data_IF_396756492787
#
_entry.id   IF_396756492787
#
_cell.length_a   1.000
_cell.length_b   1.000
_cell.length_c   1.000
_cell.angle_alpha   90.00
_cell.angle_beta   90.00
_cell.angle_gamma   90.00
#
_symmetry.space_group_name_H-M   'P 1'
#
loop_
_entity.id
_entity.type
_entity.pdbx_description
1 polymer ?
#
# COMPACT_ATOMS: atom_id res chain seq x y z
N UNK A 1 15.54 -4.78 -16.99
CA UNK A 1 14.22 -3.93 -16.03
C UNK A 1 15.02 -4.71 -14.24
N UNK A 2 15.88 -3.95 -13.46
CA UNK A 2 16.67 -4.21 -12.76
C UNK A 2 15.01 -4.28 -11.21
N UNK A 3 15.99 -5.88 -10.56
CA UNK A 3 14.77 -5.72 -9.46
C UNK A 3 15.25 -5.20 -8.56
N UNK A 4 14.49 -4.14 -7.69
CA UNK A 4 14.80 -3.40 -7.05
C UNK A 4 14.59 -4.62 -5.57
N UNK A 5 16.11 -4.53 -4.75
CA UNK A 5 15.78 -5.55 -3.81
C UNK A 5 15.00 -6.95 -4.07
N UNK A 6 16.31 -8.06 -4.49
CA UNK A 6 15.87 -9.10 -4.32
C UNK A 6 16.02 -9.55 -2.39
N UNK A 7 15.42 -10.25 -2.06
CA UNK A 7 15.48 -10.86 -0.40
C UNK A 7 17.26 -10.82 -0.45
N UNK A 8 18.04 -10.04 0.26
CA UNK A 8 19.62 -9.56 1.40
C UNK A 8 19.27 -10.60 2.54
N UNK A 9 19.98 -11.70 2.32
CA UNK A 9 20.45 -12.16 3.54
C UNK A 9 20.14 -11.11 4.98
N UNK A 10 20.54 -9.83 4.25
CA UNK A 10 20.44 -8.89 5.27
C UNK A 10 19.27 -8.57 6.25
N UNK A 11 17.86 -8.86 5.42
CA UNK A 11 16.44 -8.97 6.87
C UNK A 11 16.65 -9.60 7.88
N UNK A 12 17.04 -10.98 7.88
CA UNK A 12 17.40 -11.92 8.89
C UNK A 12 18.18 -11.69 9.81
N UNK A 13 19.44 -11.29 9.67
CA UNK A 13 19.98 -10.33 10.48
C UNK A 13 19.49 -9.31 11.10
N UNK A 14 18.68 -8.45 10.41
CA UNK A 14 17.86 -7.28 11.36
C UNK A 14 17.14 -7.71 11.99
N UNK A 15 16.36 -8.41 11.31
CA UNK A 15 15.18 -9.20 12.90
C UNK A 15 15.78 -10.04 13.64
N UNK A 16 16.99 -11.05 13.48
CA UNK A 16 17.27 -11.34 14.70
C UNK A 16 18.27 -10.46 15.24
N UNK A 17 18.95 -9.27 15.38
CA UNK A 17 19.11 -8.08 16.35
C UNK A 17 18.29 -7.88 16.73
N UNK A 18 17.27 -7.23 16.17
CA UNK A 18 15.66 -6.58 16.58
C UNK A 18 15.43 -7.84 17.82
N UNK A 19 15.21 -9.04 17.75
CA UNK A 19 14.92 -10.01 18.76
C UNK A 19 15.90 -9.92 20.11
N UNK A 20 16.91 -9.97 19.39
CA UNK A 20 17.76 -9.75 20.92
C UNK A 20 17.92 -8.65 21.64
N UNK A 21 17.73 -7.68 20.96
CA UNK A 21 17.68 -5.90 21.52
C UNK A 21 16.33 -5.20 20.59
N UNK A 22 15.39 -4.86 21.10
CA UNK A 22 14.60 -4.11 21.31
C UNK A 22 14.97 -2.78 20.39
N UNK A 23 15.97 -2.09 20.57
CA UNK A 23 16.66 -1.15 19.79
C UNK A 23 17.19 -0.94 18.24
N UNK A 24 17.29 -2.53 18.46
CA UNK A 24 17.82 -2.31 17.26
C UNK A 24 16.71 -2.75 16.02
N UNK A 25 15.64 -2.99 16.39
CA UNK A 25 14.14 -2.31 15.60
C UNK A 25 14.11 -1.22 14.64
N UNK A 26 14.64 -0.74 15.30
CA UNK A 26 14.85 1.05 14.08
C UNK A 26 15.45 0.61 12.95
N UNK A 27 16.19 -0.35 13.12
CA UNK A 27 17.03 -0.43 11.40
C UNK A 27 15.84 -0.95 10.60
N UNK A 28 14.87 -2.16 11.59
CA UNK A 28 13.84 -2.45 10.10
C UNK A 28 12.70 -1.31 9.60
N UNK A 29 12.43 -0.38 10.98
CA UNK A 29 11.71 0.61 10.87
C UNK A 29 12.50 1.78 9.43
N UNK A 30 13.59 2.36 9.71
CA UNK A 30 14.52 2.76 8.44
C UNK A 30 14.52 2.07 7.58
N UNK A 31 14.68 1.08 7.58
CA UNK A 31 14.77 0.32 5.90
C UNK A 31 13.01 0.05 5.02
N UNK A 32 11.97 0.01 6.12
CA UNK A 32 10.93 -0.22 5.41
C UNK A 32 9.67 1.02 5.66
N UNK A 33 10.42 2.08 6.42
CA UNK A 33 9.26 3.34 6.36
C UNK A 33 8.79 3.56 5.16
N UNK A 34 10.20 3.84 3.98
CA UNK A 34 9.64 4.90 2.83
C UNK A 34 9.07 3.87 1.94
N UNK A 35 8.89 2.70 1.80
CA UNK A 35 8.63 1.92 0.87
C UNK A 35 7.34 1.32 1.44
N UNK A 36 7.08 1.31 2.72
CA UNK A 36 6.01 1.03 3.06
C UNK A 36 4.90 2.23 2.86
N UNK A 37 5.26 3.48 3.78
CA UNK A 37 4.97 4.51 3.10
C UNK A 37 4.10 4.92 1.94
N UNK A 38 4.81 4.99 1.18
CA UNK A 38 4.75 4.75 -0.36
C UNK A 38 3.26 3.62 -0.92
N UNK A 39 3.51 2.42 -0.22
CA UNK A 39 2.58 1.64 -0.37
C UNK A 39 1.08 2.02 0.47
N UNK A 40 1.43 2.33 1.70
CA UNK A 40 -0.25 2.64 2.26
C UNK A 40 -0.64 3.66 1.57
N UNK A 41 0.15 4.91 1.28
CA UNK A 41 -0.29 5.89 0.54
C UNK A 41 -1.22 5.54 -0.46
N UNK A 42 -0.98 4.94 -1.23
CA UNK A 42 -1.32 4.02 -2.73
C UNK A 42 -2.72 3.46 -2.41
N UNK A 43 -2.93 2.55 -1.17
CA UNK A 43 -4.03 1.85 -1.04
C UNK A 43 -4.94 2.80 -0.08
N UNK A 44 -4.72 3.97 0.87
CA UNK A 44 -5.26 4.98 1.63
C UNK A 44 -6.15 5.73 0.13
N UNK A 45 -5.87 6.37 -0.81
CA UNK A 45 -6.29 7.47 -1.95
C UNK A 45 -6.35 8.54 -1.16
N UNK A 46 -7.88 8.88 -0.92
CA UNK A 46 -7.99 10.23 -0.43
C UNK A 46 -8.18 10.49 0.79
N UNK A 47 -7.44 9.38 2.04
CA UNK A 47 -7.07 9.26 3.00
C UNK A 47 -5.39 9.49 2.95
N UNK A 48 -4.92 9.98 2.05
CA UNK A 48 -3.69 9.88 1.85
C UNK A 48 -2.45 10.46 3.21
N UNK A 49 -3.63 11.50 3.40
CA UNK A 49 -2.61 12.24 5.17
C UNK A 49 -2.46 11.30 6.44
N UNK A 50 -3.49 10.09 6.60
CA UNK A 50 -3.41 9.43 7.42
C UNK A 50 -2.53 8.21 7.47
N UNK A 51 -1.79 8.51 6.82
CA UNK A 51 -0.38 7.64 6.06
C UNK A 51 0.71 7.17 6.73
N UNK A 52 0.82 7.95 8.01
CA UNK A 52 1.75 8.15 9.13
C UNK A 52 1.45 7.16 10.21
N UNK A 53 -0.26 7.59 10.39
CA UNK A 53 -0.53 7.14 11.60
C UNK A 53 -0.83 5.48 11.54
N UNK A 54 -1.44 5.42 9.79
CA UNK A 54 -1.22 3.67 9.56
C UNK A 54 0.05 3.04 9.89
N UNK A 55 0.78 3.68 9.03
CA UNK A 55 2.28 3.18 9.41
C UNK A 55 2.70 2.97 10.87
N UNK A 56 2.89 3.57 11.26
CA UNK A 56 3.16 3.84 12.86
C UNK A 56 2.82 2.42 13.58
N UNK A 57 0.90 2.31 13.32
CA UNK A 57 0.33 1.26 13.81
C UNK A 57 0.58 0.26 13.15
N UNK A 58 1.21 -0.02 11.59
CA UNK A 58 1.78 -1.05 11.57
C UNK A 58 3.16 -1.40 11.77
N UNK A 59 4.02 -0.55 12.66
CA UNK A 59 5.43 -0.78 12.82
C UNK A 59 5.29 -1.28 14.02
N UNK A 60 3.97 -0.82 15.25
CA UNK A 60 4.01 -1.53 16.41
C UNK A 60 3.23 -2.70 16.28
N UNK A 61 2.56 -3.08 15.61
CA UNK A 61 2.25 -4.75 15.01
C UNK A 61 2.94 -5.58 14.82
N UNK A 62 4.05 -4.99 13.96
CA UNK A 62 5.03 -5.71 13.64
C UNK A 62 5.85 -5.87 14.55
N UNK A 63 6.15 -4.89 15.39
CA UNK A 63 7.30 -5.52 16.34
C UNK A 63 7.27 -6.46 18.12
N UNK A 64 5.36 -5.86 17.87
CA UNK A 64 4.52 -6.95 18.84
C UNK A 64 4.98 -8.09 18.68
N UNK A 65 4.54 -8.57 17.55
CA UNK A 65 4.34 -10.53 16.35
C UNK A 65 5.45 -10.02 15.65
N UNK A 66 6.85 -9.52 16.16
CA UNK A 66 8.20 -10.22 15.31
C UNK A 66 8.44 -11.78 15.80
N UNK A 67 8.25 -12.14 17.29
CA UNK A 67 8.33 -13.12 17.90
C UNK A 67 7.63 -14.41 16.93
N UNK A 68 6.74 -14.35 16.22
CA UNK A 68 5.83 -14.79 15.45
C UNK A 68 6.09 -14.94 13.65
N UNK A 69 7.25 -14.11 13.31
CA UNK A 69 7.64 -14.14 12.22
C UNK A 69 8.36 -15.66 12.30
N UNK A 70 8.41 -16.32 10.92
CA UNK A 70 9.17 -17.28 10.65
C UNK A 70 10.57 -17.02 9.30
N UNK A 71 11.53 -16.74 10.10
CA UNK A 71 12.63 -16.68 9.69
C UNK A 71 12.99 -17.65 8.54
N UNK A 72 12.59 -18.70 8.00
CA UNK A 72 12.44 -19.30 7.10
C UNK A 72 11.49 -18.54 5.45
N UNK A 73 11.00 -17.83 6.04
CA UNK A 73 10.51 -16.89 5.09
C UNK A 73 10.64 -15.76 4.60
N UNK A 74 10.63 -15.16 3.57
CA UNK A 74 11.25 -13.91 3.30
C UNK A 74 10.24 -12.68 4.47
N UNK A 75 11.15 -11.76 4.19
CA UNK A 75 10.37 -11.18 5.92
C UNK A 75 9.60 -9.46 5.08
N UNK A 76 10.04 -9.25 4.03
CA UNK A 76 9.41 -8.19 2.97
C UNK A 76 8.21 -8.62 2.90
N UNK A 77 7.39 -10.24 2.39
CA UNK A 77 5.82 -10.12 2.24
C UNK A 77 5.18 -9.95 3.92
N UNK A 78 5.72 -10.29 4.63
CA UNK A 78 5.30 -10.52 6.18
C UNK A 78 5.04 -9.07 6.66
N UNK A 79 5.99 -8.49 6.76
CA UNK A 79 5.63 -6.45 6.87
C UNK A 79 4.81 -5.80 6.31
N UNK A 80 4.36 -6.57 4.86
CA UNK A 80 3.88 -5.72 3.59
C UNK A 80 1.98 -6.35 4.27
N UNK A 81 2.11 -7.51 4.67
CA UNK A 81 0.98 -8.25 5.08
C UNK A 81 0.68 -7.47 6.08
N UNK A 82 0.99 -6.85 7.24
CA UNK A 82 0.59 -6.01 8.29
C UNK A 82 0.11 -4.41 8.26
N UNK A 83 1.04 -4.37 7.25
CA UNK A 83 0.97 -2.60 6.60
C UNK A 83 -0.44 -2.99 5.81
N UNK A 84 -0.95 -3.56 4.87
CA UNK A 84 -1.90 -3.83 4.25
C UNK A 84 -2.74 -4.37 4.97
N UNK A 85 -3.26 -5.05 6.26
CA UNK A 85 -4.45 -5.05 7.18
C UNK A 85 -4.67 -4.00 8.03
N UNK A 86 -3.78 -3.07 8.34
CA UNK A 86 -4.27 -2.12 8.96
C UNK A 86 -4.55 -0.86 8.19
N UNK A 87 -4.00 -0.70 6.38
CA UNK A 87 -4.79 0.29 5.83
C UNK A 87 -6.02 -0.38 5.27
N UNK A 88 -6.57 -1.25 4.88
CA UNK A 88 -7.44 -2.10 5.10
C UNK A 88 -8.12 -2.03 5.96
N UNK A 89 -8.03 -2.26 7.43
CA UNK A 89 -8.62 -1.79 8.27
C UNK A 89 -9.04 -0.21 8.68
N UNK A 90 -8.36 0.22 8.62
CA UNK A 90 -8.54 1.70 8.73
C UNK A 90 -9.55 2.16 7.73
N UNK A 91 -9.43 1.70 6.13
CA UNK A 91 -10.60 2.05 5.40
C UNK A 91 -12.13 1.67 5.65
N UNK A 92 -11.75 0.26 6.44
CA UNK A 92 -13.27 -0.27 6.70
C UNK A 92 -13.99 0.38 7.70
N UNK A 93 -13.33 1.54 8.75
CA UNK A 93 -13.72 1.91 9.83
C UNK A 93 -14.09 2.95 9.14
N UNK A 94 -13.50 4.19 8.29
CA UNK A 94 -13.45 5.29 7.72
C UNK A 94 -15.26 4.90 6.76
N UNK A 95 -15.43 3.76 6.25
CA UNK A 95 -16.40 3.64 5.20
C UNK A 95 -17.69 3.31 6.50
N UNK A 96 -17.59 2.75 7.58
CA UNK A 96 -18.78 2.71 8.10
C UNK A 96 -18.84 4.00 9.15
N UNK A 97 -17.78 4.57 9.37
CA UNK A 97 -18.14 5.85 9.88
C UNK A 97 -19.11 7.08 9.08
N UNK A 98 -19.09 7.22 7.51
CA UNK A 98 -19.54 7.92 6.29
C UNK A 98 -20.94 7.02 6.58
N UNK A 99 -21.30 5.49 6.98
CA UNK A 99 -22.61 5.30 6.73
C UNK A 99 -23.74 5.80 8.01
N UNK A 100 -22.97 6.14 9.08
CA UNK A 100 -23.79 6.92 10.15
C UNK A 100 -24.05 8.06 9.79
N UNK A 101 -23.61 8.96 9.07
CA UNK A 101 -23.20 10.00 8.44
C UNK A 101 -24.48 10.64 7.19
N UNK A 102 -25.05 9.69 6.51
CA UNK A 102 -25.49 9.31 5.51
C UNK A 102 -26.76 9.77 5.20
N UNK A 103 -27.14 11.04 6.16
CA UNK A 103 -28.33 12.14 6.48
C UNK A 103 -27.29 13.50 5.93
N UNK A 104 -28.04 13.68 4.71
CA UNK A 104 -27.64 15.37 4.32
C UNK A 104 -26.19 15.98 3.60
N UNK A 105 -25.23 15.29 4.32
CA UNK A 105 -23.76 16.26 4.35
C UNK A 105 -22.77 15.18 3.64
N UNK A 106 -23.01 14.38 2.85
CA UNK A 106 -21.47 13.83 2.00
C UNK A 106 -21.14 14.86 0.79
N UNK A 107 -21.81 15.20 0.21
CA UNK A 107 -21.51 16.72 -0.99
C UNK A 107 -20.60 17.41 -0.50
N UNK A 108 -20.79 18.20 0.58
CA UNK A 108 -19.79 19.26 1.52
C UNK A 108 -18.50 18.64 1.70
N UNK A 109 -18.01 17.19 2.01
CA UNK A 109 -17.18 16.55 2.42
C UNK A 109 -16.40 16.83 1.26
N UNK A 110 -16.07 16.38 -0.19
CA UNK A 110 -15.58 15.66 -0.94
C UNK A 110 -15.03 17.07 -1.40
N UNK A 111 -15.49 18.55 -1.17
CA UNK A 111 -14.83 19.84 -1.47
C UNK A 111 -13.46 20.07 -1.00
N UNK A 112 -13.50 19.84 0.24
CA UNK A 112 -12.53 20.07 1.39
C UNK A 112 -11.42 19.27 1.16
N UNK A 113 -11.20 18.71 0.74
CA UNK A 113 -10.10 17.49 0.68
C UNK A 113 -8.97 17.54 -0.72
N UNK A 114 -9.25 18.64 -1.09
CA UNK A 114 -8.22 19.25 -2.03
C UNK A 114 -6.82 19.88 -1.55
N UNK A 115 -6.46 19.38 -0.32
CA UNK A 115 -4.79 19.96 0.06
C UNK A 115 -4.18 19.96 -0.55
N UNK A 116 -3.11 21.07 -0.60
CA UNK A 116 -1.54 21.37 -1.06
C UNK A 116 -0.70 20.23 -1.14
N UNK A 117 -0.20 19.98 -1.91
CA UNK A 117 1.17 19.71 -2.12
C UNK A 117 2.02 20.52 -2.51
N UNK A 118 3.00 21.28 -2.28
CA UNK A 118 4.12 21.92 -2.51
C UNK A 118 4.45 21.67 -3.38
N UNK A 119 4.71 22.82 -4.62
CA UNK A 119 4.98 22.55 -6.14
C UNK A 119 6.15 23.05 -6.95
N UNK A 120 7.68 22.25 -6.35
CA UNK A 120 8.72 22.74 -7.15
C UNK A 120 9.89 21.87 -7.68
N UNK A 121 9.65 20.79 -7.17
CA UNK A 121 10.71 20.04 -7.89
C UNK A 121 10.63 18.85 -9.01
N UNK A 122 9.17 18.35 -9.20
CA UNK A 122 9.02 17.57 -10.17
C UNK A 122 7.35 17.54 -10.99
N UNK A 123 7.32 18.72 -11.70
CA UNK A 123 6.40 18.53 -12.18
C UNK A 123 5.29 17.66 -13.39
N UNK A 124 6.45 16.84 -13.85
CA UNK A 124 6.56 15.58 -15.21
C UNK A 124 6.18 14.78 -14.07
N UNK A 125 6.71 14.00 -13.38
CA UNK A 125 6.95 12.67 -12.72
C UNK A 125 5.71 13.45 -11.79
N UNK A 126 5.72 14.13 -11.19
CA UNK A 126 4.20 14.25 -10.48
C UNK A 126 2.88 14.32 -11.22
N UNK A 127 2.63 14.77 -12.41
CA UNK A 127 1.54 14.29 -12.91
C UNK A 127 1.37 12.86 -13.20
N UNK A 128 2.17 12.36 -13.79
CA UNK A 128 1.73 10.68 -14.48
C UNK A 128 1.69 9.49 -12.64
N UNK A 129 2.66 10.31 -11.85
CA UNK A 129 1.86 9.82 -10.11
C UNK A 129 0.45 10.16 -9.82
N UNK A 130 0.04 11.59 -10.37
CA UNK A 130 -1.33 11.84 -9.71
C UNK A 130 -2.27 10.95 -10.99
N UNK A 131 -1.76 10.87 -12.06
CA UNK A 131 -2.59 9.85 -13.47
C UNK A 131 -2.67 8.52 -12.54
N UNK A 132 -1.60 7.93 -12.35
CA UNK A 132 -2.40 6.67 -11.70
C UNK A 132 -3.05 6.45 -10.55
N UNK A 133 -2.14 7.54 -9.73
CA UNK A 133 -3.27 7.19 -8.78
C UNK A 133 -5.04 7.70 -8.61
N UNK A 134 -5.38 8.70 -9.45
CA UNK A 134 -6.62 8.66 -9.89
C UNK A 134 -7.35 7.48 -10.99
N UNK A 135 -6.09 6.89 -11.84
CA UNK A 135 -6.93 5.50 -12.31
C UNK A 135 -6.96 4.45 -11.58
N UNK A 136 -6.04 4.36 -10.62
CA UNK A 136 -6.37 3.53 -9.37
C UNK A 136 -7.23 3.52 -8.40
N UNK A 137 -7.89 5.00 -7.80
CA UNK A 137 -8.84 5.04 -7.18
C UNK A 137 -10.35 4.82 -7.65
N UNK A 138 -10.14 4.63 -8.96
CA UNK A 138 -12.04 3.91 -9.73
C UNK A 138 -11.93 2.68 -9.71
N UNK A 139 -11.05 1.96 -9.20
CA UNK A 139 -10.98 0.54 -9.68
C UNK A 139 -11.01 0.07 -8.10
N UNK A 140 -12.30 -1.41 -8.31
CA UNK A 140 -12.26 -2.32 -6.99
C UNK A 140 -11.03 -2.23 -5.53
N UNK A 141 -11.10 -2.38 -5.17
CA UNK A 141 -9.78 -2.54 -4.07
C UNK A 141 -9.59 -3.82 -4.37
N UNK A 142 -9.77 -5.12 -4.69
CA UNK A 142 -9.27 -6.27 -4.74
C UNK A 142 -8.30 -6.10 -6.09
N UNK A 143 -8.62 -4.95 -7.07
CA UNK A 143 -7.76 -5.62 -7.98
C UNK A 143 -6.95 -4.28 -8.06
N UNK A 144 -6.66 -2.99 -7.21
CA UNK A 144 -6.24 -2.05 -6.98
C UNK A 144 -4.35 -2.74 -6.05
N UNK A 145 -5.48 -3.36 -5.08
CA UNK A 145 -4.26 -4.24 -4.25
C UNK A 145 -3.14 -5.12 -4.80
N UNK A 146 -3.47 -5.97 -6.32
CA UNK A 146 -2.50 -6.68 -6.44
C UNK A 146 -1.89 -6.19 -7.41
N UNK A 147 -2.44 -5.01 -8.34
CA UNK A 147 -1.71 -4.04 -8.85
C UNK A 147 -0.87 -3.09 -8.92
N UNK A 148 -0.89 -2.84 -7.55
CA UNK A 148 0.17 -2.03 -6.99
C UNK A 148 1.02 -2.97 -6.11
N UNK A 149 0.43 -4.06 -5.80
CA UNK A 149 1.79 -4.54 -5.15
C UNK A 149 2.65 -5.07 -6.28
N UNK A 150 2.03 -5.38 -7.79
CA UNK A 150 2.27 -6.11 -8.86
C UNK A 150 3.66 -5.06 -9.29
N UNK A 151 2.94 -4.04 -10.21
CA UNK A 151 3.34 -3.23 -10.44
C UNK A 151 4.41 -1.99 -10.04
N UNK A 152 3.46 -1.78 -8.97
CA UNK A 152 4.33 -0.81 -8.13
C UNK A 152 5.67 -0.98 -7.23
N UNK A 153 5.55 -2.00 -6.52
CA UNK A 153 6.12 -2.79 -5.49
C UNK A 153 7.43 -4.03 -5.89
N UNK A 154 6.35 -4.21 -6.83
CA UNK A 154 7.65 -5.33 -7.76
C UNK A 154 7.35 -6.70 -7.29
N UNK A 155 6.29 -7.07 -6.72
CA UNK A 155 5.98 -8.40 -5.73
C UNK A 155 5.33 -9.71 -7.05
N UNK A 156 6.75 -10.87 -6.19
CA UNK A 156 6.13 -11.91 -7.16
C UNK A 156 4.60 -12.25 -6.84
N UNK A 157 4.16 -13.46 -7.51
CA UNK A 157 2.60 -13.80 -7.49
C UNK A 157 2.19 -14.67 -5.87
N UNK A 158 3.39 -15.10 -5.94
CA UNK A 158 3.32 -15.83 -4.39
C UNK A 158 3.65 -14.87 -2.73
N UNK A 159 4.50 -13.75 -3.30
CA UNK A 159 4.29 -12.88 -2.52
C UNK A 159 3.04 -12.20 -2.26
N UNK A 160 2.27 -11.90 -3.46
CA UNK A 160 1.54 -10.98 -3.31
C UNK A 160 0.33 -12.30 -2.53
N UNK A 161 0.31 -13.46 -3.15
CA UNK A 161 -0.52 -14.79 -2.46
C UNK A 161 -0.61 -14.63 -0.95
N UNK A 162 0.35 -14.45 -0.40
CA UNK A 162 0.79 -14.24 1.20
C UNK A 162 0.63 -13.23 1.82
N UNK A 163 0.62 -12.06 0.67
CA UNK A 163 0.64 -10.99 1.47
C UNK A 163 -1.47 -10.74 1.68
N UNK A 164 -1.46 -10.73 0.88
CA UNK A 164 -3.09 -10.88 0.44
C UNK A 164 -4.21 -12.14 0.91
N UNK A 165 -3.36 -13.25 1.78
CA UNK A 165 -4.06 -14.25 2.01
C UNK A 165 -4.86 -14.81 1.41
N UNK A 166 -4.56 -14.85 -0.32
CA UNK A 166 -5.49 -15.45 -1.91
C UNK A 166 -4.97 -16.04 -2.63
N UNK A 167 -5.51 -17.50 -3.11
CA UNK A 167 -4.45 -18.02 -3.75
C UNK A 167 -3.44 -17.49 -5.20
N UNK A 168 -2.49 -17.82 -5.73
CA UNK A 168 -1.76 -17.53 -6.39
C UNK A 168 -2.80 -17.86 -7.93
N UNK A 169 -3.71 -18.08 -7.85
CA UNK A 169 -4.28 -18.38 -9.30
C UNK A 169 -5.60 -17.15 -9.07
N UNK A 170 -6.11 -16.67 -8.28
CA UNK A 170 -6.67 -15.36 -7.78
C UNK A 170 -5.90 -13.75 -8.36
N UNK A 171 -4.67 -14.63 -7.43
CA UNK A 171 -3.53 -13.09 -7.72
C UNK A 171 -3.62 -12.91 -9.42
N UNK A 172 -3.32 -14.20 -9.77
CA UNK A 172 -3.65 -13.78 -11.82
C UNK A 172 -4.89 -13.06 -12.29
N UNK A 173 -5.68 -13.79 -11.81
CA UNK A 173 -7.33 -13.18 -12.37
C UNK A 173 -7.35 -11.92 -11.93
N UNK A 174 -6.99 -11.46 -10.94
CA UNK A 174 -7.35 -10.01 -10.06
C UNK A 174 -6.45 -8.79 -11.14
N UNK A 175 -5.12 -9.65 -11.00
CA UNK A 175 -4.34 -8.52 -11.92
C UNK A 175 -4.85 -8.44 -13.67
N UNK A 176 -4.99 -9.59 -14.23
CA UNK A 176 -6.19 -9.07 -15.42
C UNK A 176 -7.05 -8.58 -15.78
N UNK A 177 -7.95 -8.70 -14.46
CA UNK A 177 -9.09 -8.21 -14.60
C UNK A 177 -8.68 -6.78 -14.13
N UNK A 178 -7.78 -6.35 -13.05
CA UNK A 178 -7.93 -5.05 -13.01
C UNK A 178 -7.19 -4.13 -14.67
N UNK A 179 -6.02 -4.73 -14.91
CA UNK A 179 -5.83 -4.20 -16.20
C UNK A 179 -6.36 -4.22 -17.14
N UNK A 180 -7.36 -5.16 -17.35
CA UNK A 180 -8.91 -4.62 -18.66
C UNK A 180 -9.38 -3.33 -18.18
N UNK A 181 -9.80 -3.08 -16.72
CA UNK A 181 -10.68 -2.37 -16.05
C UNK A 181 -10.14 -1.16 -16.57
N UNK A 182 -8.32 -1.20 -16.44
CA UNK A 182 -7.50 -0.02 -16.28
C UNK A 182 -7.54 0.73 -17.96
N UNK A 183 -7.85 -0.46 -19.08
CA UNK A 183 -7.70 -0.14 -20.55
C UNK A 183 -8.94 0.14 -21.02
N UNK A 184 -10.19 0.89 -19.86
CA UNK A 184 -11.27 1.11 -20.31
C UNK A 184 -11.43 2.66 -21.16
N UNK A 185 -11.85 2.78 -22.16
CA UNK A 185 -11.88 3.91 -22.52
C UNK A 185 -12.20 5.60 -21.88
N UNK A 186 -12.93 5.16 -21.02
CA UNK A 186 -13.59 6.26 -19.75
C UNK A 186 -12.20 6.64 -18.85
N UNK A 187 -11.17 5.75 -19.01
CA UNK A 187 -9.91 6.00 -18.08
C UNK A 187 -8.91 6.82 -19.01
N UNK A 188 -9.09 6.67 -19.98
CA UNK A 188 -8.06 6.90 -21.19
C UNK A 188 -8.24 8.32 -21.81
N UNK A 189 -9.52 9.46 -21.83
CA UNK A 189 -9.79 10.16 -22.10
C UNK A 189 -9.68 11.39 -21.01
N UNK A 190 -9.31 11.38 -19.88
CA UNK A 190 -8.63 12.74 -19.17
C UNK A 190 -6.65 12.53 -19.02
N UNK A 191 -6.15 11.45 -19.77
CA UNK A 191 -4.33 11.17 -19.87
C UNK A 191 -4.42 12.03 -21.27
N UNK A 192 -5.59 12.50 -22.10
CA UNK A 192 -5.46 13.29 -23.08
C UNK A 192 -5.48 14.68 -23.01
N UNK A 193 -5.73 15.54 -22.21
CA UNK A 193 -6.32 16.82 -22.00
C UNK A 193 -5.01 17.23 -21.13
#
# INVERSE_FOLDING_TARGET
MNRPDAPTNDDGLLVEAALRDRQSYAALVRRYEQRLGRYVRRLLGRYGQMTEDVLQNAFIRAFVNLNDYDPARPFSPWIYRIAHNEAVSFLRKQRAGIQIFEGEDAALLLERVAGEDNPESNLLKSRRAEDVHKALSVIDQRYRDVLVLRYLEGMSYDEISDILEIPAGTVATHLNRGLKKLRTPRLLSWAET
#
